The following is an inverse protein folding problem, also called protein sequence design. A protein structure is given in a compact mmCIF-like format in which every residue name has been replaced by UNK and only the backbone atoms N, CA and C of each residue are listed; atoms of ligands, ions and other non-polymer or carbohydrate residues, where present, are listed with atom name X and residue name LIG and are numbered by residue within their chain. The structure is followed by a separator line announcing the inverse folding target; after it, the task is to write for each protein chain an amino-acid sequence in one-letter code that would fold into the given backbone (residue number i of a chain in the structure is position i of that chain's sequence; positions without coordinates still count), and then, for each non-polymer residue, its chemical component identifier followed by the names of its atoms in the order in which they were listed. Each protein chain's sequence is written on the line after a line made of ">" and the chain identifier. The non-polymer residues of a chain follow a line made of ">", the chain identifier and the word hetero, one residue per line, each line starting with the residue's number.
data_IF_861051268179
#
_entry.id   IF_861051268179
#
_cell.length_a   1.000
_cell.length_b   1.000
_cell.length_c   1.000
_cell.angle_alpha   90.00
_cell.angle_beta   90.00
_cell.angle_gamma   90.00
#
_symmetry.space_group_name_H-M   'P 1'
#
loop_
_entity.id
_entity.type
_entity.pdbx_description
1 polymer ?
#
# COMPACT_ATOMS: atom_id res chain seq x y z
N UNK A 1 15.55 1.80 -15.27
CA UNK A 1 14.15 3.05 -15.63
C UNK A 1 13.28 2.16 -14.96
N UNK A 2 12.73 2.54 -13.61
CA UNK A 2 11.40 2.19 -13.23
C UNK A 2 10.56 2.28 -14.59
N UNK A 3 9.70 1.06 -15.19
CA UNK A 3 9.07 0.92 -16.04
C UNK A 3 7.49 2.12 -15.81
N UNK A 4 6.75 2.51 -15.62
CA UNK A 4 5.59 3.21 -15.72
C UNK A 4 4.65 2.19 -15.17
N UNK A 5 4.45 2.34 -14.31
CA UNK A 5 3.05 1.00 -13.32
C UNK A 5 1.92 1.23 -14.65
N UNK A 6 1.15 0.32 -14.33
CA UNK A 6 -0.25 0.30 -15.25
C UNK A 6 -1.41 0.89 -14.34
N UNK A 7 -1.63 2.11 -14.85
CA UNK A 7 -2.99 2.77 -13.92
C UNK A 7 -4.23 2.37 -14.61
N UNK A 8 -4.64 1.53 -15.50
CA UNK A 8 -5.61 0.69 -15.41
C UNK A 8 -4.90 -0.62 -15.46
N UNK A 9 -6.61 -1.42 -14.80
CA UNK A 9 -6.27 -2.79 -14.85
C UNK A 9 -7.43 -3.57 -15.59
N UNK A 10 -7.04 -4.67 -16.31
CA UNK A 10 -8.18 -5.15 -17.25
C UNK A 10 -8.37 -6.32 -16.84
N UNK A 11 -10.27 -6.44 -16.41
CA UNK A 11 -10.36 -7.73 -16.38
C UNK A 11 -10.52 -9.06 -16.84
N UNK A 12 -10.21 -9.95 -16.67
CA UNK A 12 -9.81 -10.92 -17.54
C UNK A 12 -11.60 -11.67 -17.81
N UNK A 13 -11.62 -12.83 -18.86
CA UNK A 13 -12.85 -13.68 -18.66
C UNK A 13 -13.13 -14.78 -17.72
N UNK A 14 -14.19 -14.86 -17.75
CA UNK A 14 -15.02 -16.26 -16.78
C UNK A 14 -15.04 -15.69 -15.32
N UNK A 15 -15.33 -14.61 -15.56
CA UNK A 15 -15.86 -13.82 -13.82
C UNK A 15 -14.76 -13.18 -13.03
N UNK A 16 -15.36 -12.72 -12.13
CA UNK A 16 -14.70 -12.18 -11.00
C UNK A 16 -13.56 -12.55 -10.36
N UNK A 17 -13.78 -13.33 -10.06
CA UNK A 17 -12.93 -14.58 -9.34
C UNK A 17 -12.42 -15.87 -9.91
N UNK A 18 -12.59 -16.04 -11.49
CA UNK A 18 -11.41 -16.50 -11.75
C UNK A 18 -10.69 -16.21 -12.98
N UNK A 19 -10.03 -14.99 -12.40
CA UNK A 19 -9.16 -14.17 -14.02
C UNK A 19 -7.75 -14.42 -13.72
N UNK A 20 -7.03 -15.18 -12.37
CA UNK A 20 -6.18 -16.26 -12.34
C UNK A 20 -6.54 -17.33 -13.28
N UNK A 21 -7.32 -18.42 -13.02
CA UNK A 21 -7.65 -19.25 -14.10
C UNK A 21 -7.53 -19.18 -15.70
N UNK A 22 -7.97 -17.73 -15.95
CA UNK A 22 -8.13 -17.27 -17.60
C UNK A 22 -6.59 -17.03 -17.81
N UNK A 23 -5.93 -16.48 -17.21
CA UNK A 23 -4.01 -15.96 -17.21
C UNK A 23 -3.35 -17.58 -17.65
N UNK A 24 -3.73 -17.85 -16.44
CA UNK A 24 -2.71 -19.78 -16.47
C UNK A 24 -3.18 -20.35 -17.75
N UNK A 25 -4.24 -20.11 -18.43
CA UNK A 25 -4.72 -20.78 -19.89
C UNK A 25 -4.29 -19.79 -20.88
N UNK A 26 -4.22 -18.81 -20.88
CA UNK A 26 -3.46 -17.95 -21.87
C UNK A 26 -2.25 -18.14 -21.57
N UNK A 27 -1.91 -18.05 -20.85
CA UNK A 27 0.45 -18.34 -20.89
C UNK A 27 0.46 -19.52 -21.21
N UNK A 28 -0.33 -20.76 -20.66
CA UNK A 28 -0.46 -22.16 -21.13
C UNK A 28 -0.36 -21.89 -22.80
N UNK A 29 -1.28 -21.76 -23.27
CA UNK A 29 -1.54 -21.73 -24.89
C UNK A 29 -0.63 -21.09 -25.65
N UNK A 30 -0.34 -19.81 -25.33
CA UNK A 30 0.98 -18.51 -25.73
C UNK A 30 2.53 -19.86 -25.46
N UNK A 31 2.75 -20.52 -24.24
CA UNK A 31 3.76 -21.06 -24.02
C UNK A 31 4.06 -22.24 -25.16
N UNK A 32 3.16 -22.84 -25.07
CA UNK A 32 2.96 -24.33 -26.29
C UNK A 32 3.00 -24.26 -27.46
N UNK A 33 2.13 -23.05 -27.92
CA UNK A 33 2.11 -22.72 -29.49
C UNK A 33 2.37 -21.27 -30.35
N UNK A 34 2.92 -20.51 -29.28
CA UNK A 34 3.20 -19.05 -29.88
C UNK A 34 2.45 -19.19 -31.16
N UNK A 35 1.39 -18.69 -30.57
CA UNK A 35 0.12 -18.40 -31.62
C UNK A 35 0.56 -17.35 -32.61
N UNK A 36 -0.03 -17.09 -33.62
CA UNK A 36 -0.44 -15.58 -34.02
C UNK A 36 -1.15 -14.84 -33.67
N UNK A 37 -1.78 -13.41 -33.74
CA UNK A 37 -2.91 -12.89 -33.34
C UNK A 37 -4.22 -13.42 -33.58
N UNK A 38 -3.86 -13.74 -34.91
CA UNK A 38 -4.85 -14.82 -35.33
C UNK A 38 -5.85 -16.01 -34.93
N UNK A 39 -4.48 -16.95 -34.59
CA UNK A 39 -5.01 -18.11 -33.93
C UNK A 39 -5.26 -17.61 -32.06
N UNK A 40 -4.41 -16.71 -31.83
CA UNK A 40 -4.91 -16.49 -30.16
C UNK A 40 -5.86 -15.36 -30.31
N UNK A 41 -6.74 -15.31 -31.20
CA UNK A 41 -8.00 -14.58 -30.86
C UNK A 41 -8.98 -15.87 -31.40
N UNK A 42 -8.47 -16.71 -32.00
CA UNK A 42 -9.94 -17.74 -32.50
C UNK A 42 -9.55 -18.59 -31.49
N UNK A 43 -8.38 -18.96 -30.74
CA UNK A 43 -8.53 -19.87 -29.56
C UNK A 43 -8.96 -19.49 -28.11
N UNK A 44 -9.30 -17.86 -27.78
CA UNK A 44 -10.15 -16.88 -26.90
C UNK A 44 -11.86 -17.31 -27.43
N UNK A 45 -12.39 -17.64 -28.84
CA UNK A 45 -13.55 -17.64 -28.94
C UNK A 45 -14.03 -18.82 -28.51
N UNK A 46 -13.22 -20.37 -28.85
CA UNK A 46 -13.42 -21.27 -28.61
C UNK A 46 -12.67 -21.87 -26.94
N UNK A 47 -12.24 -21.00 -26.65
CA UNK A 47 -11.69 -21.46 -24.48
C UNK A 47 -12.91 -20.68 -24.17
N UNK A 48 -13.44 -19.53 -24.21
CA UNK A 48 -14.48 -18.78 -23.58
C UNK A 48 -16.01 -18.21 -23.84
N UNK A 49 -16.69 -19.21 -22.94
CA UNK A 49 -18.03 -18.46 -23.42
C UNK A 49 -18.56 -17.19 -23.71
N UNK A 50 -19.57 -16.60 -24.35
CA UNK A 50 -19.65 -15.76 -25.11
C UNK A 50 -18.32 -14.43 -25.30
N UNK A 51 -17.03 -14.91 -26.04
CA UNK A 51 -16.38 -14.05 -26.25
C UNK A 51 -16.61 -14.00 -27.83
N UNK A 52 -16.66 -13.32 -28.35
CA UNK A 52 -16.92 -13.18 -29.51
C UNK A 52 -16.26 -11.96 -30.48
N UNK A 53 -15.59 -11.13 -29.07
CA UNK A 53 -15.59 -9.61 -29.86
C UNK A 53 -13.67 -9.17 -30.20
N UNK A 54 -13.69 -9.05 -31.07
CA UNK A 54 -11.75 -8.89 -31.62
C UNK A 54 -11.37 -7.82 -30.49
N UNK A 55 -11.70 -6.80 -30.81
CA UNK A 55 -11.01 -5.81 -29.75
C UNK A 55 -11.49 -6.43 -28.09
N UNK A 56 -12.31 -6.92 -27.55
CA UNK A 56 -12.00 -7.20 -26.73
C UNK A 56 -10.97 -7.99 -25.96
N UNK A 57 -10.84 -9.31 -27.00
CA UNK A 57 -9.74 -10.22 -26.80
C UNK A 57 -8.54 -9.14 -26.75
N UNK A 58 -8.20 -8.56 -27.75
CA UNK A 58 -7.18 -7.74 -27.65
C UNK A 58 -6.77 -6.51 -26.58
N UNK A 59 -7.79 -6.16 -25.84
CA UNK A 59 -7.47 -4.99 -24.88
C UNK A 59 -7.05 -5.80 -23.60
N UNK A 60 -7.39 -7.34 -23.56
CA UNK A 60 -6.77 -8.09 -22.62
C UNK A 60 -5.33 -8.54 -23.07
N UNK A 61 -5.22 -9.09 -24.25
CA UNK A 61 -3.93 -9.30 -24.43
C UNK A 61 -2.82 -7.89 -24.31
N UNK A 62 -3.15 -7.27 -24.80
CA UNK A 62 -2.42 -5.88 -24.98
C UNK A 62 -2.21 -5.49 -23.17
N UNK A 63 -3.08 -5.61 -22.35
CA UNK A 63 -2.95 -5.43 -21.46
C UNK A 63 -1.66 -6.49 -20.52
N UNK A 64 -1.75 -7.70 -20.90
CA UNK A 64 -0.67 -8.70 -20.49
C UNK A 64 0.37 -8.35 -21.03
N UNK A 65 0.52 -8.05 -22.27
CA UNK A 65 1.53 -7.35 -23.09
C UNK A 65 2.41 -6.27 -22.52
N UNK A 66 1.63 -5.34 -21.62
CA UNK A 66 2.40 -3.84 -21.05
C UNK A 66 2.48 -4.45 -19.67
N UNK A 67 1.86 -5.54 -18.82
CA UNK A 67 2.03 -6.21 -17.93
C UNK A 67 3.72 -7.17 -18.25
N UNK A 68 4.03 -7.47 -19.15
CA UNK A 68 5.26 -8.36 -19.47
C UNK A 68 4.62 -9.84 -18.99
N UNK A 69 3.70 -9.90 -18.76
CA UNK A 69 3.04 -11.44 -19.15
C UNK A 69 3.16 -11.90 -20.40
N UNK A 70 3.01 -11.67 -21.37
CA UNK A 70 2.93 -12.04 -22.82
C UNK A 70 4.23 -10.92 -23.57
N UNK A 71 4.75 -11.00 -25.04
CA UNK A 71 5.31 -10.52 -25.51
C UNK A 71 5.13 -10.93 -27.10
N UNK A 72 4.77 -9.35 -27.88
CA UNK A 72 4.86 -9.61 -29.51
C UNK A 72 5.85 -9.81 -30.03
N UNK A 73 6.57 -10.57 -30.57
CA UNK A 73 7.50 -10.92 -31.62
C UNK A 73 7.38 -10.98 -32.78
N UNK A 74 7.52 -10.05 -33.92
CA UNK A 74 7.04 -10.05 -35.10
C UNK A 74 5.34 -10.31 -35.00
N UNK A 75 4.85 -11.69 -36.00
CA UNK A 75 3.62 -11.93 -36.17
C UNK A 75 3.42 -12.74 -34.78
N UNK A 76 4.18 -13.13 -33.86
CA UNK A 76 3.60 -14.31 -33.35
C UNK A 76 3.53 -13.92 -31.42
N UNK A 77 3.27 -14.82 -30.32
CA UNK A 77 2.76 -14.22 -29.56
C UNK A 77 3.94 -15.25 -28.42
N UNK A 78 4.59 -14.56 -27.50
CA UNK A 78 5.26 -15.34 -26.63
C UNK A 78 5.21 -15.19 -25.49
N UNK A 79 5.68 -16.19 -24.28
CA UNK A 79 5.47 -15.58 -23.08
C UNK A 79 6.75 -14.21 -22.81
N UNK A 80 6.12 -13.22 -22.07
CA UNK A 80 7.03 -12.31 -21.67
C UNK A 80 7.98 -12.31 -20.41
N UNK A 81 8.97 -11.72 -20.02
CA UNK A 81 9.37 -11.98 -18.86
C UNK A 81 8.77 -12.37 -17.55
N UNK A 82 7.60 -11.82 -16.78
CA UNK A 82 7.46 -12.07 -15.79
C UNK A 82 6.13 -13.12 -15.97
N UNK A 83 5.66 -13.58 -16.94
CA UNK A 83 5.26 -14.62 -17.50
C UNK A 83 5.63 -15.74 -17.43
N UNK A 84 6.93 -15.81 -18.14
CA UNK A 84 7.70 -16.65 -17.96
C UNK A 84 8.50 -17.43 -15.74
N UNK A 85 8.55 -16.20 -15.09
CA UNK A 85 8.86 -16.27 -13.81
C UNK A 85 7.15 -16.68 -13.14
N UNK A 86 6.41 -16.07 -13.72
CA UNK A 86 5.02 -16.45 -13.04
C UNK A 86 4.84 -18.19 -12.70
N UNK A 87 5.23 -18.74 -14.58
CA UNK A 87 4.84 -19.91 -14.73
C UNK A 87 5.78 -20.93 -14.28
N UNK A 88 6.92 -20.52 -13.45
CA UNK A 88 8.39 -21.35 -13.38
C UNK A 88 7.73 -21.55 -11.52
N UNK A 89 7.52 -20.39 -10.67
CA UNK A 89 7.06 -20.59 -9.59
C UNK A 89 5.87 -20.90 -8.96
N UNK A 90 4.82 -20.82 -10.18
CA UNK A 90 3.64 -21.79 -10.42
C UNK A 90 2.46 -21.27 -8.69
N UNK A 91 2.81 -20.18 -7.63
CA UNK A 91 2.23 -19.70 -6.84
C UNK A 91 1.47 -18.65 -6.79
N UNK A 92 0.57 -17.94 -6.03
CA UNK A 92 0.08 -17.09 -5.66
C UNK A 92 0.82 -15.80 -5.05
N UNK A 93 1.38 -15.79 -4.45
CA UNK A 93 2.36 -14.96 -3.87
C UNK A 93 3.32 -13.85 -4.97
N UNK A 94 3.81 -14.88 -5.86
CA UNK A 94 4.76 -14.68 -6.45
C UNK A 94 3.65 -13.29 -7.59
N UNK A 95 2.66 -14.15 -8.09
CA UNK A 95 1.52 -13.53 -8.94
C UNK A 95 1.47 -12.66 -8.35
N UNK A 96 1.07 -12.07 -7.09
CA UNK A 96 0.85 -10.97 -6.15
C UNK A 96 1.63 -10.01 -6.44
N UNK A 97 2.94 -10.38 -5.87
CA UNK A 97 4.00 -9.60 -6.14
C UNK A 97 4.37 -8.82 -7.38
N UNK A 98 4.21 -9.55 -8.50
CA UNK A 98 4.66 -9.16 -10.03
C UNK A 98 3.03 -7.77 -10.13
N UNK A 99 1.77 -8.58 -10.36
CA UNK A 99 0.85 -7.72 -9.85
C UNK A 99 0.67 -6.39 -9.59
N UNK A 100 1.80 -6.08 -8.32
CA UNK A 100 2.19 -4.79 -7.30
C UNK A 100 2.89 -4.22 -7.73
N UNK A 101 3.67 -5.25 -8.64
CA UNK A 101 4.60 -4.27 -9.01
C UNK A 101 4.33 -3.45 -10.64
N UNK A 102 3.47 -4.15 -11.23
CA UNK A 102 3.29 -3.69 -12.44
C UNK A 102 2.25 -2.42 -12.81
N UNK A 103 1.16 -2.91 -11.57
CA UNK A 103 -0.23 -2.24 -11.45
C UNK A 103 0.16 -1.26 -10.04
N UNK A 104 -0.72 -0.12 -10.35
CA UNK A 104 -0.44 0.97 -9.11
C UNK A 104 -1.71 0.75 -8.59
N UNK A 105 -1.37 0.65 -7.32
CA UNK A 105 -2.78 0.84 -6.11
C UNK A 105 -2.74 -0.86 -5.57
N UNK A 106 -2.66 -1.81 -5.94
CA UNK A 106 -3.12 -2.96 -5.58
C UNK A 106 -2.19 -3.61 -4.19
N UNK A 107 -0.87 -2.92 -3.97
CA UNK A 107 -0.53 -3.45 -2.65
C UNK A 107 -0.90 -2.30 -1.89
N UNK A 108 -1.69 -0.94 -1.98
CA UNK A 108 -2.07 -0.04 -1.03
C UNK A 108 -3.17 -0.34 -0.43
N UNK A 109 -3.96 -1.30 -1.44
CA UNK A 109 -5.42 -1.37 -1.44
C UNK A 109 -5.81 -2.56 -0.87
N UNK A 110 -4.69 -3.66 -0.27
CA UNK A 110 -4.18 -4.68 0.66
C UNK A 110 -4.05 -3.96 1.78
N UNK A 111 -2.98 -2.74 2.06
CA UNK A 111 -3.17 -2.47 3.38
C UNK A 111 -4.15 -1.32 3.90
N UNK A 112 -4.93 -1.51 2.83
CA UNK A 112 -6.03 -0.48 3.33
C UNK A 112 -6.70 -1.34 3.96
N UNK A 113 -7.21 -2.40 3.52
CA UNK A 113 -8.41 -3.25 4.16
C UNK A 113 -7.71 -4.14 5.00
N UNK A 114 -6.62 -3.70 5.45
CA UNK A 114 -5.84 -4.43 6.96
C UNK A 114 -6.69 -3.17 7.64
N UNK A 115 -6.98 -2.36 7.73
CA UNK A 115 -8.03 -1.15 8.52
C UNK A 115 -9.20 -1.58 8.83
N UNK A 116 -9.73 -2.49 8.23
CA UNK A 116 -11.25 -3.13 8.54
C UNK A 116 -11.79 -3.16 7.07
N UNK A 117 -13.03 -3.97 7.04
CA UNK A 117 -13.82 -4.18 5.57
C UNK A 117 -14.47 -2.48 4.89
N UNK A 118 -14.44 -2.99 3.85
CA UNK A 118 -14.71 -1.55 2.90
C UNK A 118 -15.70 -1.95 1.67
N UNK A 119 -16.71 -0.91 1.79
CA UNK A 119 -17.61 -1.04 0.11
C UNK A 119 -16.74 -1.12 -0.77
N UNK A 120 -17.36 -1.35 -2.07
CA UNK A 120 -16.50 -0.54 -3.58
C UNK A 120 -16.73 0.90 -3.20
N UNK A 121 -17.26 1.57 -2.78
CA UNK A 121 -17.13 2.82 -3.24
C UNK A 121 -16.27 3.77 -1.93
N UNK A 122 -15.63 2.82 -0.79
CA UNK A 122 -14.49 2.96 -0.07
C UNK A 122 -13.37 3.13 -0.87
N UNK A 123 -13.54 1.80 -1.19
CA UNK A 123 -12.41 1.50 -2.22
C UNK A 123 -12.12 2.08 -3.30
N UNK A 124 -13.23 2.73 -3.93
CA UNK A 124 -12.76 3.32 -4.95
C UNK A 124 -11.92 4.82 -4.44
N UNK A 125 -12.81 5.40 -3.39
CA UNK A 125 -12.54 6.61 -2.77
C UNK A 125 -11.06 6.53 -2.04
N UNK A 126 -10.50 5.49 -1.72
CA UNK A 126 -9.56 5.76 -1.15
C UNK A 126 -8.18 5.05 -2.25
N UNK A 127 -8.34 4.52 -3.07
CA UNK A 127 -7.44 4.59 -4.24
C UNK A 127 -7.59 5.83 -4.69
N UNK A 128 -8.62 6.26 -5.02
CA UNK A 128 -7.99 7.91 -5.66
C UNK A 128 -7.46 8.97 -4.74
N UNK A 129 -7.83 8.63 -3.44
CA UNK A 129 -7.24 9.53 -2.24
C UNK A 129 -5.74 9.46 -2.09
N UNK A 130 -4.93 8.01 -2.01
CA UNK A 130 -3.74 7.19 -2.53
C UNK A 130 -3.11 7.49 -3.62
N UNK A 131 -3.59 7.35 -4.52
CA UNK A 131 -3.24 7.58 -5.67
C UNK A 131 -3.97 8.40 -6.81
N UNK A 132 -3.74 9.48 -6.64
CA UNK A 132 -4.49 11.11 -7.41
C UNK A 132 -4.45 10.09 -9.04
N UNK A 133 -3.35 9.53 -9.44
CA UNK A 133 -3.00 9.13 -10.58
C UNK A 133 -3.62 8.36 -11.55
N UNK A 134 -4.67 7.71 -10.61
CA UNK A 134 -5.07 6.72 -11.11
C UNK A 134 -6.58 7.20 -12.27
N UNK A 135 -6.82 8.42 -11.88
CA UNK A 135 -7.28 9.59 -12.31
C UNK A 135 -8.94 9.09 -13.07
N UNK A 136 -9.59 8.66 -12.38
CA UNK A 136 -11.13 7.82 -12.22
C UNK A 136 -11.76 8.80 -11.65
N UNK A 137 -13.15 9.54 -12.22
CA UNK A 137 -13.79 10.11 -11.68
C UNK A 137 -14.62 9.70 -10.03
N UNK A 138 -14.29 10.79 -9.09
CA UNK A 138 -14.72 10.25 -7.68
C UNK A 138 -16.13 9.88 -7.26
N UNK A 139 -16.76 8.69 -7.39
CA UNK A 139 -17.96 7.76 -7.85
C UNK A 139 -17.98 6.86 -8.34
N UNK A 140 -17.51 6.97 -9.67
CA UNK A 140 -17.19 5.50 -10.45
C UNK A 140 -16.10 4.60 -9.62
N UNK A 141 -16.79 3.40 -9.69
CA UNK A 141 -16.17 2.07 -9.02
C UNK A 141 -15.46 1.16 -10.34
N UNK A 142 -16.20 1.08 -11.19
CA UNK A 142 -15.52 0.42 -11.90
C UNK A 142 -13.86 0.02 -11.86
N UNK A 143 -13.27 0.66 -12.14
CA UNK A 143 -11.77 0.40 -11.93
C UNK A 143 -10.96 -0.14 -10.92
N UNK A 144 -12.15 0.15 -9.62
CA UNK A 144 -11.97 0.41 -8.32
C UNK A 144 -12.18 -1.23 -8.05
N UNK A 145 -13.20 -1.94 -8.39
CA UNK A 145 -13.54 -3.18 -8.33
C UNK A 145 -13.11 -4.51 -9.10
N UNK A 146 -12.28 -3.74 -10.35
CA UNK A 146 -11.72 -4.42 -11.19
C UNK A 146 -10.18 -4.80 -10.58
N UNK A 147 -9.76 -4.11 -9.95
CA UNK A 147 -8.56 -4.21 -8.60
C UNK A 147 -8.46 -5.14 -7.59
N UNK A 148 -9.70 -4.74 -6.87
CA UNK A 148 -10.56 -5.87 -5.99
C UNK A 148 -10.97 -7.29 -6.50
N UNK A 149 -11.04 -7.63 -7.93
CA UNK A 149 -11.49 -8.73 -8.21
C UNK A 149 -10.69 -9.38 -8.52
N UNK A 150 -9.01 -8.57 -9.01
CA UNK A 150 -8.17 -9.66 -8.95
C UNK A 150 -7.25 -9.68 -7.72
N UNK A 151 -7.41 -9.27 -6.79
CA UNK A 151 -7.08 -9.86 -5.37
C UNK A 151 -7.53 -11.04 -5.04
N UNK A 152 -9.23 -10.94 -5.18
CA UNK A 152 -10.56 -11.91 -5.17
C UNK A 152 -9.84 -13.82 -5.83
N UNK A 153 -9.72 -13.15 -7.03
CA UNK A 153 -9.36 -14.16 -7.91
C UNK A 153 -7.62 -15.21 -7.43
N UNK A 154 -7.03 -13.61 -7.01
CA UNK A 154 -5.63 -14.53 -6.52
C UNK A 154 -5.63 -15.02 -4.78
N UNK A 155 -6.80 -14.77 -4.10
CA UNK A 155 -7.25 -15.78 -3.03
C UNK A 155 -7.06 -14.48 -1.82
N UNK A 156 -6.26 -13.50 -1.71
CA UNK A 156 -5.61 -12.55 -1.13
C UNK A 156 -7.16 -11.61 -0.40
N UNK A 157 -8.20 -11.97 -1.17
CA UNK A 157 -9.36 -10.55 -0.85
C UNK A 157 -10.37 -11.66 -1.04
N UNK A 158 -11.53 -11.69 -0.07
CA UNK A 158 -12.99 -12.26 -0.35
C UNK A 158 -13.76 -10.38 -0.37
N UNK A 159 -15.67 -11.07 -0.44
CA UNK A 159 -16.38 -10.36 -0.63
C UNK A 159 -17.52 -10.84 0.34
N UNK A 160 -17.77 -10.02 1.34
CA UNK A 160 -18.83 -10.71 2.63
C UNK A 160 -20.00 -9.43 2.59
N UNK A 161 -21.09 -10.02 1.87
CA UNK A 161 -21.91 -9.20 1.58
C UNK A 161 -21.51 -7.91 0.54
N UNK A 162 -21.75 -7.18 1.13
CA UNK A 162 -21.06 -5.92 -0.07
C UNK A 162 -19.79 -5.07 0.41
N UNK A 163 -19.21 -6.05 1.28
CA UNK A 163 -17.94 -5.36 1.44
C UNK A 163 -17.10 -6.27 1.23
N UNK A 164 -15.19 -5.79 0.83
CA UNK A 164 -14.12 -6.04 0.73
C UNK A 164 -13.69 -6.64 2.07
N UNK A 165 -13.00 -7.89 2.39
CA UNK A 165 -12.50 -8.11 3.14
C UNK A 165 -10.69 -8.84 3.24
N UNK A 166 -9.40 -8.84 3.69
CA UNK A 166 -8.72 -9.74 3.83
C UNK A 166 -9.08 -11.03 4.13
N UNK A 167 -8.83 -12.03 2.96
CA UNK A 167 -8.62 -13.23 3.79
C UNK A 167 -7.57 -13.58 4.15
N UNK A 168 -7.32 -14.86 4.93
CA UNK A 168 -5.93 -15.47 6.18
C UNK A 168 -4.78 -15.30 5.18
N UNK A 169 -4.99 -15.30 3.98
CA UNK A 169 -3.46 -15.37 2.89
C UNK A 169 -3.09 -13.68 2.67
N UNK A 170 -4.21 -13.29 2.84
CA UNK A 170 -4.12 -12.04 2.51
C UNK A 170 -3.51 -11.06 3.91
N UNK A 171 -3.53 -11.71 4.92
CA UNK A 171 -2.99 -10.93 6.26
C UNK A 171 -2.09 -11.09 6.53
N UNK A 172 -1.40 -12.66 5.68
CA UNK A 172 -0.10 -12.76 6.11
C UNK A 172 0.73 -11.79 4.96
N UNK A 173 0.24 -12.18 3.92
CA UNK A 173 1.18 -11.24 3.16
C UNK A 173 1.12 -9.87 3.74
N UNK A 174 0.16 -9.08 3.76
CA UNK A 174 0.62 -7.72 4.58
C UNK A 174 1.47 -7.46 5.80
N UNK A 175 1.45 -8.89 7.00
CA UNK A 175 2.44 -8.75 7.73
C UNK A 175 3.47 -9.17 7.20
N UNK A 176 3.83 -9.69 6.21
CA UNK A 176 5.56 -9.80 6.03
C UNK A 176 6.07 -9.44 5.24
N UNK A 177 5.06 -8.26 3.88
CA UNK A 177 5.89 -7.29 3.68
C UNK A 177 6.11 -6.40 4.52
N UNK A 178 5.69 -6.37 5.79
CA UNK A 178 5.89 -5.60 6.42
C UNK A 178 7.18 -5.82 7.92
N UNK A 179 7.29 -7.02 7.76
CA UNK A 179 8.76 -7.63 8.57
C UNK A 179 9.75 -7.50 7.34
N UNK A 180 9.55 -7.70 5.96
CA UNK A 180 10.74 -6.93 5.19
C UNK A 180 11.38 -6.73 5.10
N UNK A 181 10.42 -4.97 5.58
CA UNK A 181 11.31 -3.43 5.69
C UNK A 181 11.57 -3.38 7.15
N UNK A 182 11.27 -4.27 8.56
CA UNK A 182 11.44 -4.29 9.40
C UNK A 182 13.33 -5.13 9.90
N UNK A 183 13.49 -5.51 9.07
CA UNK A 183 14.54 -6.54 8.55
C UNK A 183 15.25 -6.29 7.63
N UNK A 184 15.37 -5.03 6.61
CA UNK A 184 16.38 -4.24 5.54
C UNK A 184 17.44 -3.62 6.25
N UNK A 185 18.69 -4.06 6.68
CA UNK A 185 19.81 -3.29 6.85
C UNK A 185 20.11 -2.81 5.83
N UNK A 186 19.08 -2.43 5.36
CA UNK A 186 19.39 -0.51 3.91
C UNK A 186 20.18 0.71 4.68
N UNK A 187 21.40 0.28 4.68
CA UNK A 187 22.00 1.36 4.76
C UNK A 187 21.83 2.48 3.44
N UNK A 188 22.06 4.04 3.56
CA UNK A 188 21.65 4.42 2.24
C UNK A 188 22.95 4.91 1.77
N UNK A 189 23.76 4.73 0.49
CA UNK A 189 25.39 4.78 -0.13
C UNK A 189 25.31 6.29 0.25
N UNK A 190 26.53 5.95 1.33
CA UNK A 190 27.39 7.61 1.68
C UNK A 190 28.31 7.96 0.36
N UNK A 191 27.65 8.90 0.07
CA UNK A 191 28.38 9.44 -1.18
C UNK A 191 29.77 9.97 -0.30
N UNK A 192 31.05 8.92 -0.79
CA UNK A 192 32.51 9.95 -0.33
C UNK A 192 32.56 10.27 -1.54
N UNK A 193 32.22 12.08 -1.14
CA UNK A 193 32.46 13.53 -1.37
C UNK A 193 32.26 14.42 -0.43
N UNK A 194 32.48 14.96 0.47
CA UNK A 194 33.28 16.07 0.80
C UNK A 194 33.80 15.78 2.22
N UNK A 195 34.49 16.74 2.22
CA UNK A 195 35.63 16.44 3.47
C UNK A 195 35.57 17.82 3.83
N UNK A 196 35.02 17.26 5.19
CA UNK A 196 34.65 18.48 6.00
C UNK A 196 34.93 17.83 7.80
N UNK A 197 35.95 18.47 8.01
CA UNK A 197 36.99 17.50 9.58
C UNK A 197 35.74 18.25 10.51
N UNK A 198 34.47 17.45 10.74
CA UNK A 198 33.62 17.97 12.14
C UNK A 198 33.45 16.62 12.56
N UNK A 199 33.39 16.81 14.04
CA UNK A 199 33.50 15.45 14.62
C UNK A 199 32.57 14.41 14.06
N UNK A 200 33.08 13.13 13.72
CA UNK A 200 32.22 11.93 13.25
C UNK A 200 31.59 11.27 14.80
N UNK A 201 30.22 12.04 15.10
CA UNK A 201 29.59 10.91 15.82
C UNK A 201 28.57 9.98 14.82
N UNK A 202 29.58 8.69 15.29
CA UNK A 202 28.52 7.76 14.52
C UNK A 202 27.46 7.50 15.03
N UNK A 203 26.58 8.26 14.62
CA UNK A 203 24.95 7.91 14.78
C UNK A 203 24.30 7.04 13.81
N UNK A 204 24.70 5.40 14.12
CA UNK A 204 23.91 4.74 13.11
C UNK A 204 22.20 4.93 13.00
N UNK A 205 21.91 6.10 12.82
CA UNK A 205 20.64 6.24 11.99
C UNK A 205 20.12 5.10 11.02
N UNK A 206 19.40 4.09 11.88
CA UNK A 206 19.14 3.05 11.11
C UNK A 206 17.69 3.76 10.79
N UNK A 207 17.37 4.83 8.72
CA UNK A 207 16.91 5.25 8.47
C UNK A 207 15.78 4.11 8.01
N UNK A 208 14.89 3.42 8.83
CA UNK A 208 13.71 2.55 8.43
C UNK A 208 13.30 3.02 7.45
N UNK A 209 13.20 2.52 6.65
CA UNK A 209 12.24 2.72 4.70
C UNK A 209 10.77 2.65 5.00
N UNK A 210 10.04 2.63 5.73
CA UNK A 210 8.49 2.67 5.39
C UNK A 210 8.30 2.44 4.14
N UNK A 211 7.78 0.85 3.60
CA UNK A 211 7.07 0.76 1.93
C UNK A 211 6.08 2.47 2.10
N UNK A 212 6.63 2.36 0.46
CA UNK A 212 6.08 3.68 -0.19
C UNK A 212 4.72 3.70 -0.27
N UNK A 213 4.05 2.87 -0.37
CA UNK A 213 2.70 2.02 -0.46
C UNK A 213 2.12 2.68 0.61
N UNK A 214 2.33 1.80 1.63
CA UNK A 214 1.83 2.12 3.62
C UNK A 214 1.76 3.26 3.22
N UNK A 215 3.13 4.27 3.67
CA UNK A 215 2.88 5.36 3.86
C UNK A 215 2.34 6.36 3.04
N UNK A 216 1.83 6.16 1.60
CA UNK A 216 0.88 7.02 1.15
C UNK A 216 -0.03 6.40 1.87
N UNK A 217 -0.64 5.49 1.90
CA UNK A 217 -2.33 4.54 2.75
C UNK A 217 -2.21 5.64 3.38
N UNK A 218 -1.20 5.40 4.93
CA UNK A 218 -1.51 6.11 6.40
C UNK A 218 -0.99 7.90 5.70
N UNK A 219 -0.51 8.63 4.73
CA UNK A 219 -0.76 10.08 4.93
C UNK A 219 -2.09 10.26 4.36
N UNK A 220 -2.72 9.37 2.84
CA UNK A 220 -4.10 9.19 2.82
C UNK A 220 -5.00 9.20 3.32
N UNK A 221 -5.37 8.37 4.65
CA UNK A 221 -6.15 8.31 5.62
C UNK A 221 -5.83 9.79 6.65
N UNK A 222 -4.78 10.61 7.06
CA UNK A 222 -4.91 11.61 7.88
C UNK A 222 -4.94 12.47 7.10
N UNK A 223 -5.96 12.61 5.80
CA UNK A 223 -5.65 13.96 4.68
C UNK A 223 -4.51 14.70 4.38
N UNK A 224 -3.56 13.99 4.68
CA UNK A 224 -2.12 14.38 3.92
C UNK A 224 -1.81 15.62 4.94
N UNK A 225 -2.38 15.62 6.03
CA UNK A 225 -1.92 16.27 6.99
C UNK A 225 -1.71 16.22 8.69
N UNK A 226 -0.32 16.31 9.68
CA UNK A 226 -0.31 16.30 10.64
C UNK A 226 -1.36 17.35 11.95
N UNK A 227 -2.08 16.60 12.44
CA UNK A 227 -3.36 16.80 13.13
C UNK A 227 -2.57 18.14 14.31
N UNK A 228 -1.35 17.49 15.18
CA UNK A 228 -0.98 18.76 15.64
C UNK A 228 -0.20 19.84 15.25
N UNK A 229 0.39 19.84 14.01
CA UNK A 229 0.99 21.13 13.28
C UNK A 229 0.30 21.54 12.25
N UNK A 230 -0.65 21.14 11.73
CA UNK A 230 -1.31 21.13 10.53
C UNK A 230 -0.32 21.15 8.92
N UNK A 231 1.06 20.48 9.23
CA UNK A 231 1.71 20.93 8.15
C UNK A 231 1.18 19.65 7.29
N UNK A 232 1.15 19.98 6.06
CA UNK A 232 0.44 19.21 5.06
C UNK A 232 1.14 19.06 3.66
N UNK A 233 2.52 19.36 3.59
CA UNK A 233 3.89 18.82 2.87
C UNK A 233 4.08 17.47 3.18
N UNK A 234 3.97 16.54 2.15
CA UNK A 234 4.40 15.23 1.94
C UNK A 234 5.41 14.53 2.64
N UNK A 235 6.42 15.43 1.85
CA UNK A 235 8.29 15.40 2.40
C UNK A 235 8.60 15.97 3.91
N UNK A 236 7.31 16.46 4.42
CA UNK A 236 7.98 16.83 5.94
C UNK A 236 6.77 15.97 6.74
N UNK A 237 5.85 14.66 6.21
CA UNK A 237 5.06 14.26 7.37
C UNK A 237 5.56 12.82 7.15
N UNK A 238 5.93 11.93 8.11
CA UNK A 238 6.22 10.51 8.50
C UNK A 238 5.38 9.77 9.32
N UNK A 239 5.05 8.72 9.53
CA UNK A 239 4.64 7.99 10.04
C UNK A 239 4.82 7.76 11.20
N UNK A 240 4.43 8.22 12.35
CA UNK A 240 4.25 7.57 14.05
C UNK A 240 3.37 6.72 14.60
N UNK A 241 4.12 5.69 14.55
CA UNK A 241 3.48 4.11 15.50
C UNK A 241 3.21 4.89 16.91
N UNK A 242 2.16 4.62 16.91
CA UNK A 242 1.79 4.84 18.28
C UNK A 242 1.73 3.69 19.88
N UNK A 243 2.24 2.29 19.06
CA UNK A 243 2.88 1.37 19.87
C UNK A 243 4.03 1.71 19.45
N UNK A 244 5.14 1.30 19.90
CA UNK A 244 6.67 1.16 19.48
C UNK A 244 6.76 0.46 18.37
N UNK A 245 7.56 0.79 17.59
CA UNK A 245 7.93 -0.72 16.00
C UNK A 245 8.83 -1.47 16.82
N UNK A 246 9.45 -0.89 17.54
CA UNK A 246 10.70 -2.57 17.99
C UNK A 246 9.90 -3.19 19.15
N UNK A 247 9.24 -3.05 19.46
CA UNK A 247 8.36 -3.37 20.82
C UNK A 247 7.32 -4.36 20.44
N UNK A 248 7.01 -4.15 19.45
CA UNK A 248 5.19 -4.57 18.99
C UNK A 248 5.55 -4.94 17.06
N UNK A 249 6.50 -6.08 17.01
CA UNK A 249 6.41 -6.27 15.43
C UNK A 249 5.27 -6.82 15.07
N UNK A 250 3.60 -7.39 15.88
CA UNK A 250 2.71 -8.07 15.10
C UNK A 250 1.85 -6.70 14.74
N UNK A 251 2.23 -5.43 15.32
CA UNK A 251 1.41 -4.15 15.05
C UNK A 251 2.33 -3.04 14.33
N UNK A 252 3.50 -3.37 13.32
CA UNK A 252 3.85 -2.57 12.65
C UNK A 252 3.63 -2.28 11.18
N UNK A 253 2.25 -3.15 10.74
CA UNK A 253 1.18 -2.76 9.61
C UNK A 253 -0.16 -2.36 9.97
N UNK A 254 -0.49 -2.20 11.11
CA UNK A 254 -1.98 -2.17 11.57
C UNK A 254 -1.63 -0.60 11.77
N UNK A 255 -2.54 -0.43 10.85
CA UNK A 255 -3.06 1.40 10.38
C UNK A 255 -4.05 1.85 11.69
N UNK A 256 -4.21 1.25 12.39
CA UNK A 256 -5.18 1.65 13.73
C UNK A 256 -3.64 1.82 15.06
N UNK A 257 -2.71 1.27 14.48
CA UNK A 257 -1.43 2.22 14.89
C UNK A 257 -0.40 3.08 14.82
N UNK A 258 -1.21 3.94 13.90
CA UNK A 258 0.01 4.53 13.33
C UNK A 258 -0.90 6.43 13.28
N UNK A 259 0.17 6.92 12.96
CA UNK A 259 -0.51 8.12 12.43
C UNK A 259 0.59 9.10 11.67
N UNK A 260 -0.02 10.09 11.27
CA UNK A 260 0.71 11.60 10.18
C UNK A 260 0.74 12.27 10.89
N UNK A 261 2.28 12.11 11.36
CA UNK A 261 2.70 13.06 12.11
C UNK A 261 3.88 14.09 11.02
N UNK A 262 3.91 15.49 11.41
CA UNK A 262 5.48 16.05 11.02
C UNK A 262 6.33 15.73 11.34
N UNK A 263 7.93 15.60 10.72
CA UNK A 263 8.99 15.01 11.78
C UNK A 263 9.44 15.63 13.14
N UNK A 264 8.96 16.74 13.25
CA UNK A 264 9.44 17.58 13.92
C UNK A 264 8.74 17.02 16.10
N UNK A 265 7.10 16.63 15.63
CA UNK A 265 6.15 16.26 16.17
C UNK A 265 6.08 14.97 15.90
N UNK A 266 6.71 13.81 15.25
CA UNK A 266 7.21 12.63 15.37
C UNK A 266 8.03 12.46 16.52
N UNK A 267 9.31 12.84 16.34
CA UNK A 267 10.65 12.90 17.18
C UNK A 267 9.99 13.72 18.35
N UNK A 268 9.04 14.98 18.58
CA UNK A 268 8.33 14.75 20.20
C UNK A 268 7.55 13.65 20.75
N UNK A 269 6.81 13.11 19.87
CA UNK A 269 5.77 12.04 20.49
C UNK A 269 6.50 10.84 20.91
N UNK A 270 7.87 10.56 20.00
CA UNK A 270 8.36 9.52 20.17
C UNK A 270 9.41 9.48 21.62
N UNK A 271 9.55 10.89 22.02
CA UNK A 271 10.47 10.83 23.32
C UNK A 271 9.65 11.34 24.57
N UNK A 272 8.28 11.20 24.33
CA UNK A 272 7.10 10.90 25.05
C UNK A 272 6.83 12.61 25.74
N UNK A 273 7.26 13.75 25.10
CA UNK A 273 7.25 14.95 25.18
C UNK A 273 5.42 15.23 25.08
N UNK A 274 4.87 14.69 24.50
CA UNK A 274 3.38 14.78 24.55
C UNK A 274 3.00 13.37 24.18
N UNK A 275 1.57 13.02 24.69
CA UNK A 275 0.88 11.58 23.91
C UNK A 275 -0.70 12.49 23.63
N UNK A 276 -1.83 11.41 22.94
CA UNK A 276 -3.24 11.75 23.26
C UNK A 276 -3.35 10.73 23.90
N UNK A 277 -4.76 11.13 24.22
CA UNK A 277 -5.94 10.04 25.23
C UNK A 277 -6.52 9.44 24.16
N UNK A 278 -7.22 8.53 24.80
CA UNK A 278 -8.53 7.56 24.25
C UNK A 278 -9.48 8.62 23.58
N UNK A 279 -9.98 9.46 23.75
CA UNK A 279 -10.75 10.61 23.52
C UNK A 279 -9.97 11.53 22.47
N UNK A 280 -8.75 11.00 21.75
CA UNK A 280 -8.20 12.20 20.87
C UNK A 280 -7.52 13.26 20.93
N UNK A 281 -7.65 13.42 22.85
CA UNK A 281 -7.27 14.61 23.42
C UNK A 281 -5.77 14.94 23.55
N UNK A 282 -4.76 15.84 22.65
CA UNK A 282 -3.27 16.33 23.92
C UNK A 282 -2.90 16.29 25.21
N UNK A 283 -1.88 15.23 25.16
CA UNK A 283 -1.50 15.38 26.44
C UNK A 283 0.06 15.78 26.72
N UNK A 284 0.11 16.73 27.35
CA UNK A 284 1.52 17.38 27.23
C UNK A 284 2.09 16.82 28.62
N UNK A 285 3.68 16.60 28.33
CA UNK A 285 4.40 15.89 29.40
C UNK A 285 4.60 17.05 30.61
N UNK A 286 4.20 17.20 32.09
CA UNK A 286 4.34 18.13 32.73
C UNK A 286 5.68 19.27 33.00
N UNK A 287 6.60 18.44 32.47
CA UNK A 287 8.35 18.33 32.46
C UNK A 287 9.01 19.14 31.09
N UNK A 288 8.19 19.65 30.03
CA UNK A 288 8.12 19.71 28.85
C UNK A 288 8.49 21.03 28.77
N UNK A 289 9.36 21.73 28.98
CA UNK A 289 9.56 23.35 28.58
C UNK A 289 10.63 23.47 27.14
N UNK A 290 10.20 24.61 26.49
CA UNK A 290 10.55 24.91 25.15
C UNK A 290 10.78 26.75 25.35
N UNK A 291 11.93 26.92 24.85
CA UNK A 291 11.93 28.38 23.34
C UNK A 291 10.78 28.00 22.54
N UNK A 292 10.83 27.05 21.86
CA UNK A 292 10.10 27.15 20.31
C UNK A 292 9.50 27.64 20.19
N UNK A 293 8.56 29.28 20.02
CA UNK A 293 7.72 29.26 19.71
C UNK A 293 6.66 28.32 18.88
N UNK A 294 6.81 27.16 18.07
CA UNK A 294 6.72 26.51 17.56
C UNK A 294 5.98 25.26 18.43
N UNK A 295 6.68 24.59 19.40
CA UNK A 295 6.63 23.88 20.04
C UNK A 295 5.47 24.50 20.75
N UNK A 296 5.74 25.47 21.33
CA UNK A 296 5.00 26.13 22.65
C UNK A 296 3.23 26.17 21.82
N UNK A 297 3.33 26.55 20.64
CA UNK A 297 2.08 27.21 19.85
C UNK A 297 1.21 25.89 19.67
N UNK A 298 1.99 24.61 18.91
CA UNK A 298 1.40 23.44 18.56
C UNK A 298 1.46 22.23 19.43
N UNK A 299 2.31 22.41 20.64
CA UNK A 299 1.71 21.12 22.03
C UNK A 299 1.60 21.96 23.07
N UNK A 300 2.28 22.81 23.67
CA UNK A 300 2.25 22.88 24.98
C UNK A 300 0.54 23.42 25.43
N UNK A 301 0.25 24.94 24.34
CA UNK A 301 -0.88 25.84 24.17
C UNK A 301 -2.39 25.01 24.21
N UNK A 302 -1.94 23.78 23.77
CA UNK A 302 -2.83 22.86 23.11
C UNK A 302 -3.35 21.57 24.25
N UNK A 303 -2.74 21.60 25.23
CA UNK A 303 -2.88 20.62 26.21
C UNK A 303 -4.57 20.43 26.85
N UNK A 304 -4.63 19.21 26.27
CA UNK A 304 -6.20 18.88 26.78
C UNK A 304 -7.18 19.13 25.38
N UNK A 305 -7.13 19.98 24.34
CA UNK A 305 -7.39 19.94 23.35
C UNK A 305 -7.86 18.59 22.57
N UNK A 306 -8.99 18.44 21.64
CA UNK A 306 -9.07 17.64 20.96
C UNK A 306 -8.40 17.52 19.33
N UNK A 307 -7.62 16.38 18.93
CA UNK A 307 -6.41 16.88 17.80
C UNK A 307 -8.34 16.18 16.52
N UNK A 308 -8.02 16.53 15.55
CA UNK A 308 -8.76 16.18 14.31
C UNK A 308 -8.22 15.41 13.70
N UNK A 309 -8.27 13.88 14.01
CA UNK A 309 -7.92 12.63 13.45
C UNK A 309 -9.38 12.07 13.10
N UNK A 310 -9.43 10.32 11.83
CA UNK A 310 -10.08 10.22 11.73
C UNK A 310 -11.03 9.57 12.66
N UNK A 311 -12.47 9.48 12.42
CA UNK A 311 -12.96 8.53 13.80
C UNK A 311 -12.41 7.34 13.61
N UNK A 312 -12.51 6.66 14.82
CA UNK A 312 -11.64 4.96 14.46
C UNK A 312 -10.32 4.89 14.17
N UNK A 313 -9.72 6.01 14.09
CA UNK A 313 -8.23 5.54 13.19
C UNK A 313 -7.15 5.08 14.03
N UNK A 314 -7.47 5.23 15.66
CA UNK A 314 -6.51 4.45 16.32
C UNK A 314 -7.38 3.23 17.11
N UNK A 315 -6.82 2.44 17.69
CA UNK A 315 -7.46 1.37 18.54
C UNK A 315 -7.09 1.96 19.75
N UNK A 316 -8.14 1.92 20.58
CA UNK A 316 -8.17 2.77 22.13
C UNK A 316 -6.98 1.96 23.34
N UNK A 317 -6.90 0.39 22.46
CA UNK A 317 -5.85 -0.51 23.42
C UNK A 317 -4.83 -0.05 23.25
N UNK A 318 -4.01 0.14 22.19
CA UNK A 318 -2.87 1.00 21.63
C UNK A 318 -2.44 2.21 22.01
N UNK A 319 -3.57 3.54 22.21
CA UNK A 319 -3.33 4.45 22.77
C UNK A 319 -2.95 4.14 24.62
N UNK A 320 -4.20 3.37 25.03
CA UNK A 320 -3.95 3.05 26.46
C UNK A 320 -2.65 2.46 26.67
N UNK A 321 -1.85 1.70 26.38
CA UNK A 321 -1.09 1.00 26.74
C UNK A 321 0.33 1.30 26.30
N UNK A 322 0.21 2.54 24.85
CA UNK A 322 1.44 3.38 25.02
C UNK A 322 1.07 4.25 26.12
N UNK A 323 0.23 5.00 26.80
CA UNK A 323 0.43 6.21 27.60
C UNK A 323 0.57 5.02 28.78
N UNK A 324 0.63 4.10 29.11
CA UNK A 324 0.20 3.16 30.68
C UNK A 324 2.08 3.32 30.62
N UNK A 325 3.21 3.44 29.13
CA UNK A 325 4.37 3.11 29.86
C UNK A 325 4.78 5.02 29.58
N UNK A 326 4.74 5.87 29.53
CA UNK A 326 4.72 6.98 30.13
C UNK A 326 4.72 7.35 31.36
N UNK A 327 5.70 7.35 32.27
CA UNK A 327 6.01 7.33 33.63
C UNK A 327 6.00 9.13 34.29
N UNK A 328 4.71 10.00 33.26
CA UNK A 328 4.38 11.35 34.02
C UNK A 328 3.04 11.09 33.56
N UNK A 329 2.49 10.22 33.30
CA UNK A 329 1.21 9.64 32.80
C UNK A 329 0.89 8.99 34.43
#
# INVERSE_FOLDING_TARGET
>A
MPSDRLRSIVPMFGGATRYVETLDSILQFVATHEPSTAELVGWHRGSFANVSSRDSIMRRVQYLNQAEFVNQEGSYWRLGPVGKEYSEAGDMETLLRIMCERNVGLRSLLYALSAGPMTIAEVSDQQLDTHPELGWTRGETDMAKQRANWLRSMGFVEKNGNEYVLTADGWVFVEDAVSTWADSDWSPPVNESDEMHAGTYETTVHARSVDPEFRATVLSRHDQSCPISGVDHPGLLDVAHVLSWSDYPAHRADLSNVLALSKTHHAAFDRGLFTIDVDYRLRVNPAFETESDVLQRTIIDREGERISIPEESLKPQYVTQHNSSLAWL
#
